data_IF_510880258633
#
_entry.id   IF_510880258633
#
_cell.length_a   1.000
_cell.length_b   1.000
_cell.length_c   1.000
_cell.angle_alpha   90.00
_cell.angle_beta   90.00
_cell.angle_gamma   90.00
#
_symmetry.space_group_name_H-M   'P 1'
#
loop_
_entity.id
_entity.type
_entity.pdbx_description
1 polymer ?
#
# COMPACT_ATOMS: atom_id res chain seq x y z
N UNK A 1 -5.73 -17.25 13.33
CA UNK A 1 -5.62 -15.98 13.24
C UNK A 1 -6.88 -15.37 12.45
N UNK A 2 -7.52 -14.35 13.35
CA UNK A 2 -8.72 -14.18 13.41
C UNK A 2 -8.77 -13.18 12.17
N UNK A 3 -9.47 -13.44 11.23
CA UNK A 3 -9.56 -12.70 9.86
C UNK A 3 -9.96 -11.65 9.92
N UNK A 4 -10.58 -10.91 10.58
CA UNK A 4 -10.96 -9.72 11.26
C UNK A 4 -9.82 -8.61 11.68
N UNK A 5 -9.27 -9.43 12.66
CA UNK A 5 -7.78 -8.86 13.23
C UNK A 5 -6.63 -8.65 11.81
N UNK A 6 -6.55 -9.77 11.05
CA UNK A 6 -5.77 -9.87 9.88
C UNK A 6 -6.08 -8.34 9.08
N UNK A 7 -7.75 -8.28 8.78
CA UNK A 7 -7.99 -7.25 7.63
C UNK A 7 -7.53 -5.73 8.64
N UNK A 8 -7.92 -5.71 10.40
CA UNK A 8 -7.62 -4.41 10.83
C UNK A 8 -6.07 -3.60 10.85
N UNK A 9 -5.19 -5.13 10.76
CA UNK A 9 -3.51 -5.07 10.80
C UNK A 9 -3.32 -4.57 9.32
N UNK A 10 -3.95 -4.93 8.08
CA UNK A 10 -3.65 -4.63 6.84
C UNK A 10 -4.24 -3.43 6.60
N UNK A 11 -5.34 -2.89 7.21
CA UNK A 11 -5.83 -0.89 6.71
C UNK A 11 -5.00 -0.66 7.38
N UNK A 12 -4.46 -0.55 8.56
CA UNK A 12 -4.02 0.41 8.96
C UNK A 12 -2.42 0.17 9.09
N UNK A 13 -2.33 -0.76 8.08
CA UNK A 13 -0.87 -0.90 7.52
C UNK A 13 -0.94 0.06 6.01
N UNK A 14 -1.56 -0.28 5.39
CA UNK A 14 -2.10 0.52 3.74
C UNK A 14 -2.02 1.81 4.23
N UNK A 15 -3.12 2.10 5.30
CA UNK A 15 -3.47 3.70 5.69
C UNK A 15 -1.76 4.35 6.01
N UNK A 16 -0.84 3.99 6.98
CA UNK A 16 0.23 4.63 7.19
C UNK A 16 0.83 4.93 5.97
N UNK A 17 0.83 3.61 4.84
CA UNK A 17 1.61 3.77 3.51
C UNK A 17 1.27 5.12 2.84
N UNK A 18 0.21 5.42 2.95
CA UNK A 18 -0.71 5.90 2.14
C UNK A 18 -0.39 7.78 2.58
N UNK A 19 -0.66 7.82 3.85
CA UNK A 19 -0.33 9.23 4.69
C UNK A 19 1.14 9.62 4.44
N UNK A 20 1.93 8.50 5.33
CA UNK A 20 3.21 8.74 4.81
C UNK A 20 4.11 8.27 3.98
N UNK A 21 3.47 8.37 2.65
CA UNK A 21 4.28 8.21 1.28
C UNK A 21 4.98 8.90 1.34
N UNK A 22 5.18 10.38 1.91
CA UNK A 22 6.24 11.38 1.56
C UNK A 22 7.47 11.03 1.82
N UNK A 23 7.01 10.55 3.94
CA UNK A 23 8.27 10.26 4.33
C UNK A 23 8.90 8.97 4.06
N UNK A 24 8.20 8.09 3.26
CA UNK A 24 8.79 6.77 2.72
C UNK A 24 9.24 7.15 1.32
N UNK A 25 9.32 8.07 0.15
CA UNK A 25 9.60 8.37 -1.03
C UNK A 25 10.84 8.93 -0.63
N UNK A 26 10.85 10.14 0.29
CA UNK A 26 11.84 10.64 1.01
C UNK A 26 13.54 10.17 1.83
N UNK A 27 12.42 8.84 2.46
CA UNK A 27 13.53 7.63 2.99
C UNK A 27 14.14 7.01 1.66
N UNK A 28 13.62 6.52 1.12
CA UNK A 28 13.40 5.59 -0.13
C UNK A 28 14.42 5.88 -1.19
N UNK A 29 14.58 7.20 -1.79
CA UNK A 29 14.76 7.68 -3.44
C UNK A 29 13.18 7.50 -4.02
N UNK A 30 13.61 8.52 -4.80
CA UNK A 30 12.54 8.69 -6.27
C UNK A 30 12.54 7.39 -7.23
N UNK A 31 11.77 6.29 -7.22
CA UNK A 31 12.34 5.12 -8.19
C UNK A 31 12.07 5.61 -9.78
N UNK A 32 12.78 5.32 -10.64
CA UNK A 32 13.04 5.33 -11.56
C UNK A 32 12.45 4.79 -12.75
N UNK A 33 11.82 3.69 -12.20
CA UNK A 33 11.00 2.79 -12.97
C UNK A 33 9.61 3.16 -12.46
N UNK A 34 9.23 3.52 -11.21
CA UNK A 34 8.39 4.23 -11.34
C UNK A 34 8.29 5.14 -11.89
N UNK A 35 8.77 6.31 -12.01
CA UNK A 35 8.73 7.64 -12.60
C UNK A 35 8.67 7.34 -14.22
N UNK A 36 9.61 6.77 -14.97
CA UNK A 36 9.13 5.82 -16.37
C UNK A 36 7.71 5.31 -16.55
N UNK A 37 6.99 4.75 -15.49
CA UNK A 37 5.91 3.87 -16.00
C UNK A 37 4.94 5.05 -15.50
N UNK A 38 4.34 5.95 -14.87
CA UNK A 38 3.63 6.40 -14.20
C UNK A 38 3.72 7.99 -14.43
N UNK A 39 4.64 8.63 -15.12
CA UNK A 39 5.03 9.53 -15.37
C UNK A 39 5.56 10.64 -14.06
N UNK A 40 5.24 11.81 -14.15
CA UNK A 40 6.23 12.78 -13.01
C UNK A 40 5.53 12.59 -12.14
N UNK A 41 6.16 12.26 -10.49
CA UNK A 41 5.94 12.21 -9.37
C UNK A 41 4.92 10.24 -8.99
N UNK A 42 5.63 9.57 -10.21
CA UNK A 42 5.12 7.92 -10.67
C UNK A 42 5.36 7.68 -9.14
N UNK A 43 6.55 7.84 -8.49
CA UNK A 43 6.96 6.93 -7.08
C UNK A 43 6.29 7.42 -6.28
N UNK A 44 5.15 8.53 -5.64
CA UNK A 44 4.72 8.49 -5.12
C UNK A 44 3.22 8.22 -5.32
N UNK A 45 2.69 7.92 -6.79
CA UNK A 45 1.73 7.22 -6.88
C UNK A 45 1.48 5.92 -6.72
N UNK A 46 2.43 4.96 -7.02
CA UNK A 46 3.49 4.10 -6.71
C UNK A 46 2.91 2.96 -4.98
N UNK A 47 3.77 3.65 -4.18
CA UNK A 47 3.24 3.69 -2.96
C UNK A 47 2.22 3.98 -2.40
N UNK A 48 1.24 4.78 -2.84
CA UNK A 48 -0.06 4.99 -2.50
C UNK A 48 -0.99 3.91 -3.26
N UNK A 49 -0.54 3.29 -4.22
CA UNK A 49 -1.23 1.94 -4.48
C UNK A 49 -1.15 0.84 -4.20
N UNK A 50 0.41 0.97 -3.58
CA UNK A 50 1.11 0.02 -3.19
C UNK A 50 0.07 -0.15 -1.57
N UNK A 51 -0.12 0.67 -0.50
CA UNK A 51 -0.98 0.99 0.32
C UNK A 51 -1.88 0.40 0.14
N UNK A 52 -3.17 0.90 -0.93
CA UNK A 52 -4.21 0.60 -1.01
C UNK A 52 -4.70 -1.31 -1.76
N UNK A 53 -3.15 -1.75 -2.38
CA UNK A 53 -3.13 -3.04 -2.41
C UNK A 53 -3.29 -3.79 -1.46
N UNK A 54 -2.71 -3.25 -0.14
CA UNK A 54 -2.11 -3.98 0.74
C UNK A 54 -3.76 -3.85 1.74
N UNK A 55 -4.41 -2.98 1.68
CA UNK A 55 -6.00 -3.24 2.02
C UNK A 55 -6.74 -4.35 1.71
N UNK A 56 -6.73 -3.97 0.05
CA UNK A 56 -7.56 -4.78 -0.56
C UNK A 56 -7.22 -6.44 -0.57
N UNK A 57 -6.14 -6.87 -0.25
CA UNK A 57 -5.80 -7.88 -0.39
C UNK A 57 -5.99 -8.74 1.48
N UNK A 58 -6.00 -7.00 2.47
CA UNK A 58 -6.62 -7.49 3.91
C UNK A 58 -8.18 -7.89 3.98
N UNK A 59 -9.18 -6.93 2.76
CA UNK A 59 -10.28 -7.26 2.76
C UNK A 59 -10.63 -8.69 2.37
N UNK A 60 -9.96 -8.76 1.03
CA UNK A 60 -10.17 -10.22 0.31
C UNK A 60 -9.83 -11.55 1.21
N UNK A 61 -8.75 -11.27 1.95
CA UNK A 61 -8.81 -12.34 3.45
C UNK A 61 -9.87 -12.07 3.98
N UNK A 62 -10.54 -11.20 4.34
CA UNK A 62 -11.14 -10.77 5.67
C UNK A 62 -12.44 -11.66 5.25
N UNK A 63 -12.99 -11.56 3.81
CA UNK A 63 -13.64 -11.99 3.14
C UNK A 63 -14.14 -13.43 2.82
N UNK A 64 -12.66 -14.13 2.89
CA UNK A 64 -12.37 -15.66 2.84
C UNK A 64 -11.89 -16.34 1.64
N UNK A 65 -11.84 -15.06 0.36
CA UNK A 65 -11.45 -15.31 -1.01
C UNK A 65 -10.45 -16.65 -0.81
N UNK A 66 -9.20 -16.31 0.31
CA UNK A 66 -8.35 -16.94 0.49
C UNK A 66 -8.22 -18.47 1.47
N UNK A 67 -9.26 -18.70 2.15
CA UNK A 67 -9.68 -19.82 2.94
C UNK A 67 -10.17 -21.17 2.22
#
# INVERSE_FOLDING_TARGET
MDRILTFIIALGLGLVIIIYTKQIVDMAGNSQWAESKLGAGGTYTFWKLFGLLVILMGFLYAIGTFN
#
